data_IF_503451206605
#
_entry.id   IF_503451206605
#
_cell.length_a   1.000
_cell.length_b   1.000
_cell.length_c   1.000
_cell.angle_alpha   90.00
_cell.angle_beta   90.00
_cell.angle_gamma   90.00
#
_symmetry.space_group_name_H-M   'P 1'
#
loop_
_entity.id
_entity.type
_entity.pdbx_description
1 polymer ?
#
# COMPACT_ATOMS: atom_id res chain seq x y z
N UNK A 1 -17.27 3.35 -19.61
CA UNK A 1 -17.58 2.39 -18.86
C UNK A 1 -16.93 1.74 -17.90
N UNK A 2 -17.20 1.48 -17.13
CA UNK A 2 -16.01 0.75 -15.74
C UNK A 2 -15.37 -0.67 -16.77
N UNK A 3 -15.39 -0.78 -17.73
CA UNK A 3 -15.19 -1.87 -18.59
C UNK A 3 -13.59 -1.95 -19.49
N UNK A 4 -13.01 -0.91 -18.79
CA UNK A 4 -11.69 -0.32 -19.57
C UNK A 4 -10.32 -0.21 -18.00
N UNK A 5 -10.98 -0.82 -16.94
CA UNK A 5 -10.19 -0.22 -15.67
C UNK A 5 -9.29 -1.68 -15.63
N UNK A 6 -8.24 -1.74 -15.53
CA UNK A 6 -7.81 -3.08 -15.16
C UNK A 6 -6.59 -2.26 -14.04
N UNK A 7 -7.39 -2.34 -13.12
CA UNK A 7 -6.50 -2.12 -11.90
C UNK A 7 -5.79 -3.43 -11.38
N UNK A 8 -3.99 -3.42 -11.99
CA UNK A 8 -3.37 -4.02 -11.54
C UNK A 8 -3.17 -3.83 -10.09
N UNK A 9 -3.40 -4.96 -9.16
CA UNK A 9 -2.52 -5.00 -7.88
C UNK A 9 -1.45 -5.69 -7.51
N UNK A 10 -0.32 -4.73 -6.97
CA UNK A 10 0.93 -5.88 -6.67
C UNK A 10 0.42 -6.36 -5.03
N UNK A 11 1.21 -7.75 -5.36
CA UNK A 11 1.35 -8.08 -3.77
C UNK A 11 0.83 -6.91 -2.26
N UNK A 12 1.92 -6.44 -2.68
CA UNK A 12 1.93 -5.26 -1.79
C UNK A 12 0.54 -4.51 -1.44
N UNK A 13 0.00 -3.89 -2.47
CA UNK A 13 -1.29 -3.34 -2.04
C UNK A 13 -2.44 -4.06 -1.98
N UNK A 14 -2.24 -5.48 -1.82
CA UNK A 14 -3.38 -6.25 -1.55
C UNK A 14 -2.97 -6.74 0.05
N UNK A 15 -2.05 -7.09 0.21
CA UNK A 15 -1.68 -6.97 1.49
C UNK A 15 -1.97 -5.64 2.41
N UNK A 16 -1.74 -4.64 1.79
CA UNK A 16 -2.07 -3.37 2.26
C UNK A 16 -3.44 -3.01 2.67
N UNK A 17 -4.35 -3.27 1.88
CA UNK A 17 -5.61 -3.59 1.63
C UNK A 17 -6.14 -3.76 2.96
N UNK A 18 -5.99 -5.71 3.24
CA UNK A 18 -6.18 -6.72 3.77
C UNK A 18 -5.66 -5.92 5.22
N UNK A 19 -4.85 -5.67 5.81
CA UNK A 19 -4.49 -5.06 6.95
C UNK A 19 -4.82 -4.14 7.29
N UNK A 20 -5.28 -3.12 6.32
CA UNK A 20 -6.10 -1.23 6.93
C UNK A 20 -7.69 -2.02 7.22
N UNK A 21 -8.55 -3.22 6.98
CA UNK A 21 -9.14 -4.12 7.91
C UNK A 21 -8.95 -4.79 9.02
N UNK A 22 -7.63 -4.34 9.36
CA UNK A 22 -7.54 -5.80 10.63
C UNK A 22 -7.44 -7.30 10.59
N UNK A 23 -7.54 -7.88 9.21
CA UNK A 23 -7.00 -8.95 8.78
C UNK A 23 -5.61 -9.28 8.31
N UNK A 24 -5.58 -11.11 8.60
CA UNK A 24 -4.03 -11.48 8.39
C UNK A 24 -3.62 -11.82 6.12
N UNK A 25 -3.39 -11.22 5.51
CA UNK A 25 -2.83 -11.56 4.58
C UNK A 25 -2.01 -12.63 4.42
N UNK A 26 -2.58 -14.10 3.91
CA UNK A 26 -2.02 -15.39 4.03
C UNK A 26 -2.17 -15.51 2.27
N UNK A 27 -1.26 -16.35 1.61
CA UNK A 27 -0.78 -17.22 0.07
C UNK A 27 -1.00 -18.10 0.42
N UNK A 28 -2.61 -18.51 -0.26
CA UNK A 28 -2.65 -20.44 -0.39
C UNK A 28 -2.81 -20.77 -1.22
N UNK A 29 -2.74 -22.12 -1.40
CA UNK A 29 -3.11 -23.06 -2.86
C UNK A 29 -4.34 -22.72 -3.25
N UNK A 30 -4.96 -24.05 -3.46
CA UNK A 30 -5.99 -24.36 -3.96
C UNK A 30 -6.75 -24.85 -3.15
N UNK A 31 -5.77 -25.96 -2.42
CA UNK A 31 -6.34 -27.15 -1.19
C UNK A 31 -6.26 -26.19 0.12
N UNK A 32 -5.87 -24.58 0.61
CA UNK A 32 -5.55 -24.24 1.59
C UNK A 32 -4.79 -24.33 2.17
N UNK A 33 -3.41 -24.94 1.53
CA UNK A 33 -1.88 -24.47 2.40
C UNK A 33 -1.59 -23.51 2.17
N UNK A 34 -1.07 -23.44 3.45
CA UNK A 34 -0.29 -21.56 3.67
C UNK A 34 1.35 -21.89 2.75
N UNK A 35 1.14 -21.28 2.14
CA UNK A 35 2.71 -20.58 1.36
C UNK A 35 3.16 -20.05 1.66
N UNK A 36 2.66 -18.72 2.07
CA UNK A 36 3.15 -17.83 2.60
C UNK A 36 2.23 -16.91 3.84
N UNK A 37 2.68 -16.27 4.87
CA UNK A 37 1.49 -15.70 6.03
C UNK A 37 2.80 -14.48 6.19
N UNK A 38 2.23 -13.13 5.71
CA UNK A 38 2.11 -11.81 5.68
C UNK A 38 2.33 -10.91 6.69
N UNK A 39 1.79 -11.22 8.02
CA UNK A 39 1.81 -11.04 9.01
C UNK A 39 2.49 -9.86 9.43
N UNK A 40 4.05 -10.71 9.73
CA UNK A 40 5.44 -9.78 10.04
C UNK A 40 5.99 -9.09 8.91
N UNK A 41 5.36 -9.50 7.90
CA UNK A 41 5.99 -8.66 6.17
C UNK A 41 6.06 -7.48 6.30
N UNK A 42 7.65 -6.71 6.31
CA UNK A 42 8.03 -5.17 5.84
C UNK A 42 8.52 -5.12 4.88
N UNK A 43 7.70 -4.58 3.97
CA UNK A 43 7.92 -4.36 2.71
C UNK A 43 9.32 -3.05 2.75
N UNK A 44 10.01 -2.60 1.64
CA UNK A 44 10.59 -1.64 1.47
C UNK A 44 10.58 -0.23 1.68
N UNK A 45 9.42 0.01 1.24
CA UNK A 45 8.67 1.26 0.93
C UNK A 45 7.96 1.24 1.87
N UNK A 46 7.25 0.89 3.05
CA UNK A 46 7.13 0.94 4.64
C UNK A 46 7.58 2.07 5.62
N UNK A 47 9.24 1.45 5.00
CA UNK A 47 10.40 2.35 5.53
C UNK A 47 10.65 3.99 5.20
N UNK A 48 9.73 4.27 3.99
CA UNK A 48 9.62 5.29 3.38
C UNK A 48 8.77 6.78 4.11
N UNK A 49 9.78 7.23 5.47
CA UNK A 49 9.53 8.21 5.83
C UNK A 49 8.40 9.35 4.75
N UNK A 50 7.34 9.40 4.80
CA UNK A 50 6.49 10.48 3.69
C UNK A 50 6.56 11.51 4.81
N UNK A 51 7.64 12.21 5.21
CA UNK A 51 7.64 13.67 6.05
C UNK A 51 7.08 14.58 4.69
N UNK A 52 6.15 15.36 5.18
CA UNK A 52 5.66 16.12 4.38
C UNK A 52 6.87 17.23 4.24
N UNK A 53 7.41 17.18 3.04
CA UNK A 53 7.84 18.58 2.40
C UNK A 53 6.73 19.34 2.43
N UNK A 54 6.82 20.18 3.60
CA UNK A 54 6.50 21.40 3.79
C UNK A 54 6.42 22.40 2.24
N UNK A 55 5.30 22.32 1.21
CA UNK A 55 5.55 23.04 -0.01
C UNK A 55 5.93 25.03 0.80
N UNK A 56 7.62 25.29 0.15
CA UNK A 56 7.29 26.97 0.32
C UNK A 56 6.20 28.14 0.18
N UNK A 57 5.41 28.48 1.31
CA UNK A 57 4.75 29.39 1.09
C UNK A 57 5.15 30.25 0.31
N UNK A 58 5.13 30.52 -1.08
CA UNK A 58 6.57 32.43 -1.34
C UNK A 58 5.01 33.74 -0.51
N UNK A 59 5.49 34.09 0.21
CA UNK A 59 4.89 35.21 0.72
C UNK A 59 5.36 36.20 -0.65
N UNK A 60 4.37 36.62 -1.00
CA UNK A 60 4.33 37.62 -2.33
C UNK A 60 4.06 39.09 -1.28
N UNK A 61 5.37 39.48 -0.09
CA UNK A 61 5.80 41.00 -0.03
C UNK A 61 5.87 41.61 -1.26
N UNK A 62 4.70 42.62 -0.94
CA UNK A 62 4.41 43.73 -1.80
C UNK A 62 5.30 44.33 -3.12
N UNK A 63 4.28 44.25 -4.10
CA UNK A 63 4.44 45.71 -5.14
C UNK A 63 2.75 46.15 -5.11
#
# INVERSE_FOLDING_TARGET
GSEEQHPALSTRELVDLIRRVGRRAIERDTLYNILEDYSDKVFEDDKQWRGYYALPVVENAGS
#
